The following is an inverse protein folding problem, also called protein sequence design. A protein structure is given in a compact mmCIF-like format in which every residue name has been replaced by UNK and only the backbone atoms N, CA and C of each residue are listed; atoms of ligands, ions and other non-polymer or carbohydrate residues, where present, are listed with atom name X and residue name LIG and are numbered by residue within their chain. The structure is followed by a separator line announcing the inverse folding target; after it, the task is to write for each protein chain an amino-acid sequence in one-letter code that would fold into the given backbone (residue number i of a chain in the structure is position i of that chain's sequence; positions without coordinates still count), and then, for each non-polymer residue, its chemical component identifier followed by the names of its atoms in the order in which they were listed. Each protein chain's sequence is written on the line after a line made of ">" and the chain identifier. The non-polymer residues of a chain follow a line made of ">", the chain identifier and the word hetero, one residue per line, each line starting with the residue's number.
data_IF_961230812011
#
_entry.id   IF_961230812011
#
_cell.length_a   1.000
_cell.length_b   1.000
_cell.length_c   1.000
_cell.angle_alpha   90.00
_cell.angle_beta   90.00
_cell.angle_gamma   90.00
#
_symmetry.space_group_name_H-M   'P 1'
#
loop_
_entity.id
_entity.type
_entity.pdbx_description
1 polymer ?
#
# COMPACT_ATOMS: atom_id res chain seq x y z
N UNK A 1 -1.87 12.69 4.41
CA UNK A 1 -1.03 12.51 5.22
C UNK A 1 0.02 12.83 4.31
N UNK A 2 1.01 13.65 4.71
CA UNK A 2 2.35 13.66 3.66
C UNK A 2 3.20 12.35 4.20
N UNK A 3 3.44 11.71 3.01
CA UNK A 3 4.41 10.75 3.04
C UNK A 3 5.88 11.06 3.76
N UNK A 4 6.46 10.66 4.96
CA UNK A 4 7.39 11.35 5.27
C UNK A 4 8.83 11.20 5.00
N UNK A 5 8.54 9.61 4.38
CA UNK A 5 9.48 8.97 3.28
C UNK A 5 9.42 9.01 2.31
N UNK A 6 9.00 9.43 0.80
CA UNK A 6 9.03 8.78 -0.32
C UNK A 6 9.65 7.48 -0.46
N UNK A 7 10.71 6.87 -0.62
CA UNK A 7 11.76 5.46 -0.62
C UNK A 7 10.48 4.43 0.26
N UNK A 8 9.86 4.57 1.37
CA UNK A 8 9.49 3.78 2.33
C UNK A 8 8.11 3.60 1.70
N UNK A 9 7.29 4.29 1.17
CA UNK A 9 6.04 4.07 0.33
C UNK A 9 6.69 3.34 -0.66
N UNK A 10 7.88 3.76 -1.81
CA UNK A 10 8.65 2.98 -2.73
C UNK A 10 8.77 1.55 -2.66
N UNK A 11 9.14 1.28 -1.49
CA UNK A 11 9.65 -0.14 -1.22
C UNK A 11 8.09 -0.74 -0.43
N UNK A 12 7.07 -0.50 -0.01
CA UNK A 12 5.68 -0.66 0.40
C UNK A 12 5.27 -1.33 -1.28
N UNK A 13 5.07 -0.17 -1.94
CA UNK A 13 4.91 -0.48 -3.11
C UNK A 13 5.56 -1.74 -4.16
N UNK A 14 6.51 -1.78 -4.17
CA UNK A 14 7.67 -3.32 -4.79
C UNK A 14 7.23 -3.95 -4.11
N UNK A 15 7.82 -4.07 -3.04
CA UNK A 15 6.31 -5.26 -1.74
C UNK A 15 5.46 -5.74 -2.16
N UNK A 16 4.10 -5.05 -2.90
CA UNK A 16 3.25 -5.42 -3.30
C UNK A 16 3.43 -6.38 -4.70
N UNK A 17 4.15 -5.05 -5.61
CA UNK A 17 4.54 -5.81 -6.72
C UNK A 17 4.95 -7.27 -6.75
N UNK A 18 5.62 -7.32 -6.07
CA UNK A 18 6.04 -8.62 -6.18
C UNK A 18 5.66 -9.88 -5.27
N UNK A 19 4.16 -9.80 -4.61
CA UNK A 19 3.25 -10.23 -4.42
C UNK A 19 3.70 -11.07 -2.83
N UNK A 20 4.67 -9.68 -2.50
CA UNK A 20 4.69 -10.18 -0.60
C UNK A 20 3.39 -9.36 0.23
N UNK A 21 3.48 -10.28 1.00
CA UNK A 21 2.15 -9.95 2.26
C UNK A 21 2.51 -9.09 2.68
N UNK A 22 1.63 -8.03 3.68
CA UNK A 22 1.72 -6.65 4.73
C UNK A 22 2.78 -7.15 5.54
N UNK A 23 3.15 -8.10 6.62
CA UNK A 23 4.21 -9.10 7.11
C UNK A 23 5.32 -8.82 6.33
N UNK A 24 5.67 -8.68 5.22
CA UNK A 24 6.90 -8.48 4.67
C UNK A 24 7.44 -7.08 5.50
N UNK A 25 6.73 -6.00 5.85
CA UNK A 25 6.99 -4.55 6.39
C UNK A 25 8.15 -4.58 7.44
N UNK A 26 9.02 -4.65 7.24
CA UNK A 26 10.16 -4.48 8.41
C UNK A 26 10.25 -3.59 9.24
N UNK A 27 8.76 -2.58 9.47
CA UNK A 27 8.97 -1.56 10.60
C UNK A 27 8.01 -1.98 11.24
N UNK A 28 8.41 -1.35 12.52
CA UNK A 28 7.52 -1.48 13.66
C UNK A 28 5.80 -1.46 13.58
N UNK A 29 4.84 -1.84 13.92
CA UNK A 29 3.55 -1.43 13.56
C UNK A 29 2.63 -0.88 14.64
N UNK A 30 2.51 0.38 13.47
CA UNK A 30 1.88 1.66 14.11
C UNK A 30 2.89 2.65 13.99
N UNK A 31 4.09 2.46 13.99
CA UNK A 31 5.20 3.87 13.56
C UNK A 31 5.16 4.09 12.29
N UNK A 32 5.04 5.67 12.50
CA UNK A 32 5.46 6.58 10.89
C UNK A 32 5.55 5.69 9.51
N UNK A 33 7.22 4.97 9.86
CA UNK A 33 7.29 4.25 8.36
C UNK A 33 6.74 3.11 8.14
N UNK A 34 5.98 2.09 9.20
CA UNK A 34 5.22 1.10 9.18
C UNK A 34 3.88 1.58 7.95
N UNK A 35 3.48 3.10 8.75
CA UNK A 35 2.47 3.54 8.09
C UNK A 35 2.28 3.86 6.58
N UNK A 36 3.77 4.35 6.30
CA UNK A 36 4.24 4.96 5.07
C UNK A 36 4.40 3.73 4.03
N UNK A 37 4.80 2.84 4.51
CA UNK A 37 4.90 1.86 3.95
C UNK A 37 3.57 1.05 3.27
N UNK A 38 3.02 0.57 4.30
CA UNK A 38 1.22 0.29 4.06
C UNK A 38 0.50 1.34 3.30
N UNK A 39 0.95 2.89 3.00
CA UNK A 39 0.59 3.48 2.19
C UNK A 39 0.86 2.94 0.80
N UNK A 40 2.02 3.01 0.63
CA UNK A 40 2.86 2.51 -0.80
C UNK A 40 2.47 1.05 -0.69
N UNK A 41 2.23 0.01 -0.12
CA UNK A 41 2.01 -1.10 -0.75
C UNK A 41 0.17 -1.66 -1.16
N UNK A 42 -0.55 -0.50 -0.88
CA UNK A 42 -1.81 -0.33 -0.93
C UNK A 42 -2.54 0.41 -2.11
N UNK A 43 -1.25 1.83 -2.20
CA UNK A 43 -1.40 2.37 -3.53
C UNK A 43 -1.47 1.67 -4.79
N UNK A 44 -1.21 0.21 -5.16
CA UNK A 44 -1.19 0.08 -6.28
C UNK A 44 -2.67 -1.16 -6.63
N UNK A 45 -3.39 -0.85 -5.89
CA UNK A 45 -5.17 -1.25 -5.68
C UNK A 45 -5.85 -0.28 -6.66
N UNK A 46 -6.07 -0.89 -8.03
CA UNK A 46 -6.69 0.10 -8.60
C UNK A 46 -8.11 -0.02 -7.84
N UNK A 47 -8.80 1.19 -7.19
CA UNK A 47 -10.18 1.34 -6.63
C UNK A 47 -10.70 0.29 -7.37
N UNK A 48 -11.46 -0.58 -6.40
CA UNK A 48 -12.63 -1.49 -6.66
C UNK A 48 -13.37 -0.83 -7.95
N UNK A 49 -12.90 -1.67 -9.29
CA UNK A 49 -13.42 -1.00 -10.09
C UNK A 49 -14.75 -0.76 -10.03
N UNK A 50 -16.06 0.11 -9.25
CA UNK A 50 -17.29 -0.15 -8.91
C UNK A 50 -18.16 -0.09 -10.57
N UNK A 51 -17.16 -1.84 -11.27
CA UNK A 51 -18.34 -2.28 -12.22
C UNK A 51 -19.43 -3.25 -10.80
N UNK A 52 -20.39 -2.36 -10.01
CA UNK A 52 -21.63 -2.36 -10.17
C UNK A 52 -22.25 -2.96 -11.32
N UNK A 53 -22.94 -4.14 -11.30
CA UNK A 53 -23.60 -4.26 -12.70
C UNK A 53 -24.67 -3.04 -13.01
N UNK A 54 -24.51 -2.32 -13.97
CA UNK A 54 -25.32 -1.48 -14.66
C UNK A 54 -26.24 -1.97 -15.34
N UNK A 55 -27.53 -2.59 -14.43
CA UNK A 55 -28.78 -3.38 -15.07
C UNK A 55 -29.80 -2.54 -14.91
N UNK A 56 -29.84 -2.01 -16.65
CA UNK A 56 -30.73 -1.61 -17.13
C UNK A 56 -32.37 -1.87 -16.66
#
# INVERSE_FOLDING_TARGET
>A
MAVVSRAIYDEGRAAKAQGQPDSANPYEAGSQESLDWLEGFTAGEPEPSATGPDNS
#
